data_IF_632727261363
#
_entry.id   IF_632727261363
#
_cell.length_a   1.000
_cell.length_b   1.000
_cell.length_c   1.000
_cell.angle_alpha   90.00
_cell.angle_beta   90.00
_cell.angle_gamma   90.00
#
_symmetry.space_group_name_H-M   'P 1'
#
loop_
_entity.id
_entity.type
_entity.pdbx_description
1 polymer ?
#
# COMPACT_ATOMS: atom_id res chain seq x y z
N UNK A 1 1.26 10.54 2.19
CA UNK A 1 1.16 9.18 2.96
C UNK A 1 1.16 9.05 4.18
N UNK A 2 0.68 7.94 4.85
CA UNK A 2 0.17 7.46 6.07
C UNK A 2 1.24 6.82 6.49
N UNK A 3 1.48 6.45 7.79
CA UNK A 3 2.17 5.70 8.09
C UNK A 3 1.27 4.99 9.74
N UNK A 4 1.47 3.44 9.50
CA UNK A 4 0.86 3.12 11.11
C UNK A 4 1.06 2.05 11.36
N UNK A 5 0.42 1.45 12.34
CA UNK A 5 -0.23 -0.10 12.65
C UNK A 5 -1.18 -0.75 12.96
N UNK A 6 -1.88 -1.42 12.53
CA UNK A 6 -2.61 -1.83 12.61
C UNK A 6 -3.26 -2.27 14.37
N UNK A 7 -2.51 -2.46 15.59
CA UNK A 7 -2.54 -2.45 16.42
C UNK A 7 -2.20 -1.30 17.28
N UNK A 8 -2.60 -0.42 16.84
CA UNK A 8 -2.26 1.03 17.38
C UNK A 8 -2.62 2.62 16.45
N UNK A 9 -3.81 1.81 15.50
CA UNK A 9 -4.60 2.29 14.34
C UNK A 9 -4.66 4.36 15.17
N UNK A 10 -5.34 4.50 16.10
CA UNK A 10 -5.26 6.16 16.73
C UNK A 10 -4.03 7.01 16.35
N UNK A 11 -2.87 6.19 16.38
CA UNK A 11 -1.13 6.87 16.40
C UNK A 11 -1.01 7.55 14.90
N UNK A 12 -2.03 6.93 14.11
CA UNK A 12 -1.76 7.25 12.51
C UNK A 12 -2.62 8.27 12.22
N UNK A 13 -3.45 8.44 12.90
CA UNK A 13 -4.07 9.93 12.32
C UNK A 13 -4.60 10.31 11.19
N UNK A 14 -5.54 8.73 11.14
CA UNK A 14 -6.39 8.66 9.56
C UNK A 14 -7.73 9.28 9.20
N UNK A 15 -7.80 9.96 8.35
CA UNK A 15 -8.85 10.30 7.89
C UNK A 15 -10.14 9.22 8.11
N UNK A 16 -11.63 9.70 8.42
CA UNK A 16 -12.50 8.79 9.21
C UNK A 16 -12.83 7.35 8.31
N UNK A 17 -12.93 7.61 6.81
CA UNK A 17 -13.18 7.05 6.13
C UNK A 17 -12.31 5.43 6.39
N UNK A 18 -11.00 5.94 6.15
CA UNK A 18 -10.02 4.89 6.43
C UNK A 18 -9.79 4.37 7.85
N UNK A 19 -10.09 4.72 8.75
CA UNK A 19 -9.91 4.28 10.12
C UNK A 19 -11.66 3.40 10.30
N UNK A 20 -12.63 3.71 9.63
CA UNK A 20 -13.88 3.00 9.35
C UNK A 20 -13.33 1.40 8.74
N UNK A 21 -12.79 1.37 7.81
CA UNK A 21 -12.20 0.22 6.68
C UNK A 21 -10.87 -0.88 7.96
N UNK A 22 -9.99 -0.21 8.32
CA UNK A 22 -9.07 -0.64 9.14
C UNK A 22 -9.33 -0.92 10.93
N UNK A 23 -10.71 -0.07 11.21
CA UNK A 23 -11.17 -0.57 12.16
C UNK A 23 -11.82 -2.17 12.35
N UNK A 24 -12.35 -2.25 11.37
CA UNK A 24 -13.21 -3.70 10.75
C UNK A 24 -12.49 -4.60 11.65
N UNK A 25 -13.55 -5.70 12.32
CA UNK A 25 -12.99 -6.76 13.21
C UNK A 25 -12.18 -7.84 12.16
N UNK A 26 -12.68 -8.10 10.63
CA UNK A 26 -11.93 -8.67 9.93
C UNK A 26 -10.79 -8.19 8.92
N UNK A 27 -10.31 -6.64 9.37
CA UNK A 27 -9.36 -6.37 9.21
C UNK A 27 -7.73 -5.92 10.16
N UNK A 28 -8.46 -6.94 11.40
CA UNK A 28 -7.13 -6.82 11.95
C UNK A 28 -5.46 -8.20 11.51
N UNK A 29 -4.82 -7.81 12.16
CA UNK A 29 -3.50 -8.96 11.80
C UNK A 29 -4.23 -9.91 11.49
N UNK A 30 -4.49 -10.52 12.68
CA UNK A 30 -4.92 -12.30 12.83
C UNK A 30 -5.82 -12.40 11.71
N UNK A 31 -7.02 -11.98 11.45
CA UNK A 31 -7.42 -12.20 10.52
C UNK A 31 -7.64 -11.83 8.93
N UNK A 32 -6.93 -10.76 8.68
CA UNK A 32 -6.03 -10.54 7.37
C UNK A 32 -5.40 -12.05 7.23
N UNK A 33 -4.11 -12.00 7.99
CA UNK A 33 -3.25 -13.53 7.92
C UNK A 33 -4.07 -14.88 8.00
N UNK A 34 -4.93 -15.03 8.35
CA UNK A 34 -5.65 -16.38 8.51
C UNK A 34 -6.26 -16.43 6.74
N UNK A 35 -6.70 -15.11 5.98
CA UNK A 35 -7.24 -15.51 5.13
C UNK A 35 -6.43 -16.09 3.86
N UNK A 36 -7.00 -16.66 2.86
CA UNK A 36 -6.56 -17.36 1.59
C UNK A 36 -6.09 -16.58 0.88
N UNK A 37 -5.04 -16.49 -0.02
CA UNK A 37 -4.82 -16.09 -1.20
C UNK A 37 -5.57 -15.60 -1.82
N UNK A 38 -5.57 -14.22 -2.41
CA UNK A 38 -6.64 -13.98 -3.54
C UNK A 38 -7.32 -12.45 -3.22
N UNK A 39 -7.98 -12.43 -4.11
CA UNK A 39 -9.09 -11.14 -3.86
C UNK A 39 -10.01 -11.76 -2.83
N UNK A 40 -9.92 -10.21 -1.73
CA UNK A 40 -11.24 -10.14 -0.86
C UNK A 40 -11.81 -9.06 -1.44
N UNK A 41 -13.25 -9.03 -0.88
CA UNK A 41 -14.05 -7.77 -1.15
C UNK A 41 -15.44 -7.87 -0.29
N UNK A 42 -15.64 -7.29 0.91
CA UNK A 42 -16.84 -7.77 1.79
C UNK A 42 -17.96 -6.89 0.82
N UNK A 43 -19.21 -8.07 1.04
CA UNK A 43 -20.52 -7.79 0.44
C UNK A 43 -20.62 -6.02 0.59
N UNK A 44 -21.06 -4.87 -0.55
CA UNK A 44 -21.65 -3.97 -0.55
C UNK A 44 -20.30 -2.93 0.11
N UNK A 45 -19.19 -3.53 -0.35
CA UNK A 45 -18.15 -2.47 -0.58
C UNK A 45 -17.51 -2.48 -1.50
N UNK A 46 -17.23 -1.10 -1.95
CA UNK A 46 -16.33 -0.73 -3.10
C UNK A 46 -15.11 -0.80 -3.15
N UNK A 47 -14.11 -0.83 -1.91
CA UNK A 47 -13.03 -1.01 -1.89
C UNK A 47 -12.70 -2.41 -1.68
N UNK A 48 -10.96 -3.11 -2.05
CA UNK A 48 -11.25 -4.10 -2.29
C UNK A 48 -9.84 -4.54 -1.27
N UNK A 49 -9.29 -5.94 -1.30
CA UNK A 49 -8.08 -6.33 -0.67
C UNK A 49 -7.41 -7.18 -1.46
N UNK A 50 -6.38 -7.22 -1.74
CA UNK A 50 -5.09 -8.48 -2.30
C UNK A 50 -4.40 -8.90 -1.53
N UNK A 51 -4.73 -10.11 -1.03
CA UNK A 51 -3.91 -11.05 -0.04
C UNK A 51 -3.08 -11.84 -0.70
N UNK A 52 -1.48 -12.07 -0.61
CA UNK A 52 -0.98 -13.14 -1.13
C UNK A 52 0.90 -12.90 -0.81
N UNK A 53 1.76 -13.84 -1.01
CA UNK A 53 3.14 -13.91 -0.99
C UNK A 53 3.56 -13.06 -2.34
N UNK A 54 4.51 -12.38 -2.03
CA UNK A 54 5.37 -11.36 -3.02
C UNK A 54 6.82 -11.21 -2.72
N UNK A 55 7.76 -11.09 -3.92
CA UNK A 55 9.23 -11.45 -3.59
C UNK A 55 9.72 -10.00 -3.24
N UNK A 56 10.26 -9.60 -2.45
CA UNK A 56 11.09 -8.23 -2.45
C UNK A 56 12.43 -8.51 -2.99
N UNK A 57 13.14 -7.08 -3.85
CA UNK A 57 13.85 -7.27 -4.52
C UNK A 57 14.92 -6.17 -4.32
N UNK A 58 16.37 -5.99 -4.84
CA UNK A 58 16.65 -5.04 -4.56
C UNK A 58 16.65 -3.57 -4.93
N UNK A 59 16.56 -2.51 -4.45
CA UNK A 59 15.54 -1.12 -4.76
C UNK A 59 16.44 -1.33 -6.11
N UNK A 60 17.15 -0.96 -6.94
CA UNK A 60 17.44 -0.92 -8.39
C UNK A 60 16.72 -1.76 -8.94
N UNK A 61 16.48 -2.76 -8.76
CA UNK A 61 14.97 -3.69 -9.36
C UNK A 61 13.61 -3.07 -9.71
N UNK A 62 13.41 -2.09 -8.69
CA UNK A 62 11.86 -1.79 -8.47
C UNK A 62 11.42 -0.76 -9.62
N UNK A 63 10.35 -0.57 -10.19
CA UNK A 63 9.89 0.85 -10.21
C UNK A 63 9.11 1.36 -9.05
N UNK A 64 8.78 2.81 -9.46
CA UNK A 64 8.68 3.28 -9.32
C UNK A 64 6.46 3.74 -9.47
N UNK A 65 5.70 4.14 -9.12
CA UNK A 65 4.26 3.43 -9.47
C UNK A 65 3.67 4.90 -8.57
N UNK A 66 2.53 5.03 -9.16
CA UNK A 66 1.97 5.90 -8.64
C UNK A 66 -0.30 5.41 -9.51
N UNK A 67 -0.92 5.93 -8.86
CA UNK A 67 -2.36 5.68 -9.30
C UNK A 67 -3.41 7.24 -9.25
N UNK A 68 -4.44 6.80 -10.36
CA UNK A 68 -5.05 8.15 -10.18
C UNK A 68 -6.19 8.03 -9.28
N UNK A 69 -6.74 7.17 -9.52
CA UNK A 69 -8.55 6.35 -8.73
C UNK A 69 -8.34 5.57 -8.15
N UNK A 70 -7.11 5.06 -7.44
CA UNK A 70 -7.86 4.46 -6.50
C UNK A 70 -6.04 5.06 -5.20
N UNK A 71 -6.27 4.69 -4.28
CA UNK A 71 -5.49 5.10 -2.82
C UNK A 71 -4.75 3.05 -2.44
N UNK A 72 -3.60 3.19 -2.14
CA UNK A 72 -2.93 1.84 -1.92
C UNK A 72 -2.98 2.29 -0.13
N UNK A 73 -3.50 0.92 0.72
CA UNK A 73 -3.00 0.59 2.27
C UNK A 73 -2.67 -0.65 1.89
N UNK A 74 -0.85 -0.62 1.94
CA UNK A 74 -0.12 -1.50 1.97
C UNK A 74 0.43 -1.96 3.03
N UNK A 75 -0.20 -2.79 3.57
CA UNK A 75 0.07 -4.05 5.35
C UNK A 75 1.08 -5.43 4.94
N UNK A 76 2.00 -5.38 5.74
CA UNK A 76 3.09 -6.28 5.68
C UNK A 76 2.68 -7.43 6.35
N UNK A 77 1.81 -8.56 6.33
CA UNK A 77 1.04 -9.66 7.29
C UNK A 77 2.61 -10.54 7.86
N UNK A 78 3.43 -10.59 7.14
CA UNK A 78 4.52 -11.41 7.43
C UNK A 78 6.11 -11.41 6.63
N UNK A 79 7.17 -11.19 7.56
CA UNK A 79 8.09 -10.74 6.63
C UNK A 79 8.40 -9.46 6.86
N UNK A 80 8.71 -8.46 5.75
CA UNK A 80 9.66 -7.09 5.66
C UNK A 80 9.77 -6.53 4.66
N UNK A 81 9.72 -5.22 4.51
CA UNK A 81 10.09 -4.89 3.24
C UNK A 81 10.73 -3.22 3.55
N UNK A 82 11.05 -2.27 2.76
CA UNK A 82 11.28 -0.81 2.93
C UNK A 82 10.06 -0.56 1.16
N UNK A 83 9.48 0.64 1.60
CA UNK A 83 9.02 1.33 0.79
C UNK A 83 9.52 2.83 0.25
N UNK A 84 10.05 3.02 -0.41
CA UNK A 84 10.99 4.30 -1.06
C UNK A 84 9.66 5.35 -1.76
N UNK A 85 9.68 6.68 -0.67
CA UNK A 85 8.41 7.48 -1.29
C UNK A 85 8.33 8.73 -1.58
N UNK A 86 8.28 9.52 -2.06
CA UNK A 86 7.98 11.34 -2.12
C UNK A 86 6.70 11.27 -1.40
N UNK A 87 6.84 13.18 -1.09
CA UNK A 87 6.07 13.87 -0.79
C UNK A 87 5.22 14.65 -1.90
N UNK A 88 5.62 14.47 -2.76
CA UNK A 88 5.52 15.71 -4.04
C UNK A 88 4.58 14.59 -5.26
N UNK A 89 3.42 15.20 -5.19
CA UNK A 89 2.94 14.70 -7.16
C UNK A 89 3.90 14.59 -8.38
N UNK A 90 4.39 13.77 -8.80
CA UNK A 90 5.05 13.50 -10.11
C UNK A 90 4.57 13.19 -11.73
N UNK A 91 2.92 12.80 -11.30
CA UNK A 91 2.74 12.61 -12.44
C UNK A 91 2.31 13.41 -13.89
N UNK A 92 2.45 12.82 -14.52
CA UNK A 92 2.98 13.38 -16.06
C UNK A 92 2.20 12.74 -17.29
N UNK A 93 1.36 13.43 -18.12
CA UNK A 93 0.61 12.96 -19.59
C UNK A 93 1.24 11.75 -19.82
N UNK A 94 2.86 11.94 -20.20
CA UNK A 94 3.46 10.82 -21.10
C UNK A 94 4.20 9.55 -20.31
N UNK A 95 3.46 9.71 -19.01
CA UNK A 95 4.14 8.28 -17.94
C UNK A 95 3.33 6.77 -18.61
N UNK A 96 4.04 6.12 -18.89
CA UNK A 96 3.67 5.06 -18.85
C UNK A 96 2.63 4.37 -17.83
N UNK A 97 1.55 4.12 -18.71
CA UNK A 97 0.14 3.30 -17.93
C UNK A 97 0.45 1.62 -17.99
N UNK A 98 0.80 0.78 -17.26
CA UNK A 98 1.44 -0.18 -17.53
C UNK A 98 0.71 -1.46 -17.31
N UNK A 99 -0.50 -1.65 -16.79
CA UNK A 99 -1.82 -1.95 -16.38
C UNK A 99 -2.88 -0.68 -15.92
N UNK A 100 -3.94 -0.74 -15.76
CA UNK A 100 -4.70 -0.04 -15.60
C UNK A 100 -4.66 0.68 -14.17
N UNK A 101 -4.76 2.28 -14.40
CA UNK A 101 -4.60 3.36 -13.31
C UNK A 101 -2.81 2.50 -12.29
N UNK A 102 -2.36 1.95 -13.20
CA UNK A 102 -1.10 1.41 -12.67
C UNK A 102 0.29 2.33 -13.47
N UNK A 103 0.30 3.72 -13.19
CA UNK A 103 1.05 4.42 -13.84
C UNK A 103 2.88 4.27 -13.20
N UNK A 104 4.11 4.11 -14.37
CA UNK A 104 5.56 4.58 -13.93
C UNK A 104 6.26 5.26 -14.01
N UNK A 105 6.55 5.90 -13.08
CA UNK A 105 7.42 7.20 -13.00
C UNK A 105 8.94 7.08 -12.62
N UNK A 106 9.91 8.03 -13.61
CA UNK A 106 11.31 7.82 -13.69
C UNK A 106 11.86 9.17 -13.18
N UNK A 107 10.50 10.23 -12.35
CA UNK A 107 11.15 11.84 -11.80
C UNK A 107 10.57 11.83 -10.64
N UNK A 108 10.47 10.54 -9.56
CA UNK A 108 9.96 10.96 -8.14
C UNK A 108 11.38 11.39 -7.70
N UNK A 109 11.47 11.80 -6.39
CA UNK A 109 12.49 12.02 -5.18
C UNK A 109 12.13 10.75 -4.48
N UNK A 110 12.56 10.06 -3.53
CA UNK A 110 12.80 9.18 -2.67
C UNK A 110 13.20 10.01 -1.43
N UNK A 111 12.28 11.06 -0.65
CA UNK A 111 12.98 11.75 0.41
C UNK A 111 12.67 10.90 1.36
N UNK A 112 11.88 9.92 1.85
CA UNK A 112 11.17 9.12 2.76
C UNK A 112 11.28 7.90 2.28
N UNK A 113 11.89 6.89 3.50
CA UNK A 113 12.44 5.41 3.48
C UNK A 113 11.26 5.07 4.65
N UNK A 114 10.24 4.18 3.88
CA UNK A 114 9.86 3.04 5.33
C UNK A 114 9.23 1.36 5.30
N UNK A 115 10.07 1.54 7.08
CA UNK A 115 10.21 0.07 7.09
C UNK A 115 9.01 -0.77 7.46
N UNK A 116 8.42 -1.28 7.00
CA UNK A 116 7.48 -2.04 7.13
C UNK A 116 7.43 -3.44 7.77
N UNK A 117 7.41 -3.91 8.85
CA UNK A 117 7.08 -5.27 9.36
C UNK A 117 5.62 -5.67 9.83
N UNK A 118 5.62 -7.21 9.90
CA UNK A 118 4.14 -7.52 10.59
C UNK A 118 3.25 -6.61 11.39
N UNK A 119 2.02 -6.07 10.36
CA UNK A 119 0.95 -5.28 11.31
C UNK A 119 1.33 -3.78 10.99
N UNK A 120 2.86 -3.43 10.51
CA UNK A 120 3.00 -2.18 9.70
C UNK A 120 2.27 -2.15 8.18
N UNK A 121 1.73 -0.74 8.37
CA UNK A 121 1.19 -0.35 6.73
C UNK A 121 2.22 0.96 6.65
N UNK A 122 1.41 1.42 5.03
CA UNK A 122 1.73 2.69 4.42
C UNK A 122 0.77 2.61 3.61
N UNK A 123 -0.03 4.06 3.85
CA UNK A 123 -1.31 4.60 2.68
C UNK A 123 -0.55 5.39 1.95
N UNK A 124 -0.72 5.37 0.48
CA UNK A 124 -0.67 6.09 -0.72
C UNK A 124 -1.54 6.75 -0.99
N UNK A 125 -1.96 7.82 -1.06
CA UNK A 125 -3.41 8.67 -2.35
C UNK A 125 -3.10 8.69 -3.50
N UNK A 126 -4.19 8.73 -4.09
CA UNK A 126 -3.99 9.08 -5.50
C UNK A 126 -2.78 10.09 -6.35
N UNK A 127 -1.75 9.42 -6.52
CA UNK A 127 -0.92 10.90 -7.46
C UNK A 127 0.55 11.05 -6.39
N UNK A 128 0.54 10.06 -5.27
CA UNK A 128 1.44 9.78 -4.79
C UNK A 128 2.63 8.77 -4.94
N UNK A 129 3.81 8.98 -5.52
CA UNK A 129 4.26 7.90 -5.71
C UNK A 129 5.31 7.04 -4.92
N UNK A 130 5.48 6.05 -4.86
CA UNK A 130 5.98 4.91 -4.04
C UNK A 130 6.51 3.73 -4.74
N UNK A 131 7.83 3.45 -3.96
CA UNK A 131 8.81 2.21 -5.01
C UNK A 131 8.51 1.30 -4.05
N UNK A 132 7.71 0.10 -3.63
CA UNK A 132 7.38 -0.86 -3.03
C UNK A 132 8.41 -2.21 -3.26
N UNK A 133 8.70 -2.99 -2.09
CA UNK A 133 9.01 -4.19 -2.54
C UNK A 133 10.50 -4.35 -2.81
N UNK A 134 11.05 -3.14 -1.49
CA UNK A 134 12.73 -3.17 -1.64
C UNK A 134 13.07 -4.02 -0.51
N UNK A 135 14.20 -4.88 -0.75
CA UNK A 135 14.39 -5.91 0.13
C UNK A 135 15.38 -4.76 1.15
N UNK A 136 14.90 -5.24 2.61
CA UNK A 136 15.80 -5.01 3.56
C UNK A 136 17.43 -5.86 3.58
N UNK A 137 17.82 -6.28 3.34
CA UNK A 137 18.87 -6.78 3.49
C UNK A 137 19.25 -7.21 1.85
N UNK A 138 18.35 -8.80 2.37
CA UNK A 138 18.66 -9.71 1.24
C UNK A 138 17.14 -9.58 0.77
N UNK A 139 17.33 -10.20 -0.41
CA UNK A 139 15.44 -10.49 -0.74
C UNK A 139 14.80 -11.35 -0.20
N UNK A 140 13.72 -11.55 0.09
CA UNK A 140 13.15 -12.79 0.84
C UNK A 140 11.51 -12.58 0.27
N UNK A 141 10.92 -13.65 0.61
CA UNK A 141 9.27 -13.33 0.26
C UNK A 141 8.72 -13.45 1.42
N UNK A 142 7.76 -12.09 1.42
CA UNK A 142 6.73 -11.48 1.97
C UNK A 142 5.63 -12.14 2.16
N UNK A 143 4.46 -11.62 3.20
CA UNK A 143 3.16 -11.58 2.85
C UNK A 143 2.70 -10.43 2.99
N UNK A 144 1.82 -9.87 1.86
CA UNK A 144 1.07 -8.63 2.42
C UNK A 144 -0.82 -8.67 1.64
N UNK A 145 -1.20 -7.59 2.60
CA UNK A 145 -2.10 -7.14 2.07
C UNK A 145 -2.28 -5.88 1.27
N UNK A 146 -3.01 -5.80 0.23
CA UNK A 146 -2.90 -4.40 -0.42
C UNK A 146 -3.82 -4.19 -0.67
N UNK A 147 -4.97 -2.96 0.42
CA UNK A 147 -6.14 -2.47 -0.59
C UNK A 147 -6.27 -1.10 -0.84
N UNK A 148 -7.21 -1.60 -1.86
CA UNK A 148 -7.35 -0.39 -3.47
C UNK A 148 -8.80 0.46 -2.71
N UNK A 149 -9.01 1.12 -2.35
CA UNK A 149 -9.51 2.22 -1.60
C UNK A 149 -10.24 3.15 -3.10
N UNK A 150 -11.30 2.84 -3.42
CA UNK A 150 -11.70 4.41 -4.19
C UNK A 150 -11.72 5.60 -3.82
N UNK A 151 -11.25 6.56 -4.74
CA UNK A 151 -10.72 7.76 -4.66
C UNK A 151 -12.44 8.97 -4.36
N UNK A 152 -13.16 7.96 -4.59
CA UNK A 152 -14.77 8.33 -3.78
C UNK A 152 -14.62 8.60 -2.63
N UNK A 153 -14.16 7.09 -1.90
CA UNK A 153 -14.39 7.41 -0.35
C UNK A 153 -13.24 8.33 0.11
N UNK A 154 -12.67 9.06 -0.62
CA UNK A 154 -11.22 9.93 -0.08
C UNK A 154 -11.92 10.94 0.27
N UNK A 155 -13.07 11.81 -0.52
CA UNK A 155 -13.39 13.00 -1.28
C UNK A 155 -14.83 12.67 -0.08
N UNK A 156 -14.55 13.54 0.61
CA UNK A 156 -15.86 13.87 2.10
C UNK A 156 -15.71 14.92 2.15
#
# INVERSE_FOLDING_TARGET
MIIGHLNALPLAGLPSALYTILSRPDCALDALSARDDGRWQPEGCTWFCHIGPVQTQPQALRHTEYHHLWADIQIVLSGEEIIHAGTESVARPDDEERKPDLFITTKARHSVAVHLAAGSFAIFLPGEPHQALCAVDNPMTIRKAVFKIPRALLEM
#
